data_IF_465042488679
#
_entry.id   IF_465042488679
#
_cell.length_a   1.000
_cell.length_b   1.000
_cell.length_c   1.000
_cell.angle_alpha   90.00
_cell.angle_beta   90.00
_cell.angle_gamma   90.00
#
_symmetry.space_group_name_H-M   'P 1'
#
loop_
_entity.id
_entity.type
_entity.pdbx_description
1 polymer ?
#
# COMPACT_ATOMS: atom_id res chain seq x y z
N UNK A 1 14.47 17.15 -12.34
CA UNK A 1 13.27 16.10 -12.67
C UNK A 1 12.56 16.36 -13.48
N UNK A 2 12.44 15.34 -14.23
CA UNK A 2 12.19 15.19 -15.89
C UNK A 2 10.43 15.64 -16.10
N UNK A 3 9.97 16.42 -16.66
CA UNK A 3 8.54 16.22 -16.74
C UNK A 3 7.58 15.41 -16.76
N UNK A 4 8.54 14.35 -17.63
CA UNK A 4 7.66 13.52 -17.76
C UNK A 4 6.91 12.37 -16.72
N UNK A 5 8.03 12.56 -15.97
CA UNK A 5 7.57 11.44 -14.43
C UNK A 5 6.75 12.28 -13.48
N UNK A 6 6.15 13.52 -13.93
CA UNK A 6 5.50 14.59 -12.65
C UNK A 6 4.10 14.25 -13.84
N UNK A 7 3.15 13.70 -12.54
CA UNK A 7 1.49 13.87 -13.04
C UNK A 7 0.94 15.39 -12.22
N UNK A 8 -0.18 15.65 -12.63
CA UNK A 8 -0.71 17.07 -11.88
C UNK A 8 -1.96 17.25 -12.38
N UNK A 9 -2.65 17.82 -11.90
CA UNK A 9 -4.10 18.27 -12.02
C UNK A 9 -4.84 18.93 -11.31
N UNK A 10 -5.80 19.88 -10.97
CA UNK A 10 -6.42 20.70 -10.12
C UNK A 10 -7.00 19.65 -8.64
N UNK A 11 -6.14 20.03 -7.59
CA UNK A 11 -5.92 18.98 -6.68
C UNK A 11 -5.27 17.94 -6.34
N UNK A 12 -4.50 17.60 -7.13
CA UNK A 12 -3.49 16.71 -6.92
C UNK A 12 -1.77 16.70 -7.72
N UNK A 13 -1.55 16.00 -7.49
CA UNK A 13 -0.04 16.19 -8.05
C UNK A 13 0.72 14.94 -7.35
N UNK A 14 1.77 14.03 -8.19
CA UNK A 14 2.34 13.39 -7.68
C UNK A 14 4.17 12.54 -8.76
N UNK A 15 5.14 12.41 -8.32
CA UNK A 15 5.73 11.67 -8.83
C UNK A 15 6.12 10.80 -9.50
N UNK A 16 6.43 9.84 -10.39
CA UNK A 16 6.81 8.56 -10.43
C UNK A 16 8.23 8.69 -10.57
N UNK A 17 9.33 7.96 -9.44
CA UNK A 17 10.86 7.57 -10.03
C UNK A 17 10.82 6.51 -10.84
N UNK A 18 11.37 6.79 -11.82
CA UNK A 18 11.59 5.48 -12.80
C UNK A 18 12.07 4.38 -12.79
N UNK A 19 13.07 4.64 -11.44
CA UNK A 19 14.13 3.38 -11.49
C UNK A 19 13.45 2.59 -10.61
N UNK A 20 12.07 2.51 -9.68
CA UNK A 20 11.46 1.57 -9.20
C UNK A 20 10.36 1.81 -9.69
N UNK A 21 9.18 2.58 -10.63
CA UNK A 21 8.41 2.46 -10.50
C UNK A 21 7.53 3.35 -9.30
N UNK A 22 8.53 3.80 -8.14
CA UNK A 22 7.47 4.53 -6.69
C UNK A 22 7.33 5.57 -7.16
N UNK A 23 5.77 5.80 -6.61
CA UNK A 23 4.78 6.54 -6.40
C UNK A 23 5.47 8.52 -5.28
N UNK A 24 6.17 8.95 -5.70
CA UNK A 24 6.54 9.87 -4.43
C UNK A 24 5.88 10.94 -4.18
N UNK A 25 6.11 12.14 -3.66
CA UNK A 25 5.59 13.47 -3.46
C UNK A 25 4.43 13.53 -3.64
N UNK A 26 3.26 12.55 -3.21
CA UNK A 26 1.91 12.60 -3.78
C UNK A 26 1.29 13.68 -2.73
N UNK A 27 0.69 14.47 -3.38
CA UNK A 27 0.35 15.49 -2.71
C UNK A 27 -0.97 16.22 -3.55
N UNK A 28 -1.95 15.72 -1.86
CA UNK A 28 -3.36 16.55 -2.84
C UNK A 28 -4.15 17.39 -1.67
N UNK A 29 -5.01 18.53 -2.49
CA UNK A 29 -5.27 19.59 -1.88
C UNK A 29 -6.60 19.40 -1.74
N UNK A 30 -6.96 19.78 -0.56
CA UNK A 30 -8.71 19.47 -0.04
C UNK A 30 -9.00 20.20 0.83
N UNK A 31 -10.34 20.52 0.95
CA UNK A 31 -10.74 21.65 1.74
C UNK A 31 -9.68 23.04 2.22
N UNK A 32 -8.74 23.69 1.27
CA UNK A 32 -7.99 24.03 0.86
C UNK A 32 -6.61 23.81 1.89
N UNK A 33 -6.52 22.62 2.13
CA UNK A 33 -5.17 22.40 2.93
C UNK A 33 -4.54 21.08 2.18
N UNK A 34 -2.90 21.42 2.18
CA UNK A 34 -2.19 20.61 1.72
C UNK A 34 -1.92 19.05 2.37
N UNK A 35 -1.92 18.09 1.64
CA UNK A 35 -2.36 16.97 2.45
C UNK A 35 -0.98 15.75 1.74
N UNK A 36 -0.39 15.38 2.44
CA UNK A 36 1.12 14.24 1.60
C UNK A 36 0.57 13.40 3.19
N UNK A 37 0.24 12.50 2.49
CA UNK A 37 -0.03 11.06 3.40
C UNK A 37 1.26 9.95 3.28
N UNK A 38 1.97 10.72 2.06
CA UNK A 38 3.23 8.86 2.01
C UNK A 38 4.48 9.43 2.59
N UNK A 39 5.21 8.29 3.17
CA UNK A 39 6.23 7.99 3.62
C UNK A 39 7.49 7.77 3.08
N UNK A 40 8.90 8.08 3.22
CA UNK A 40 10.09 7.92 2.66
C UNK A 40 10.93 7.30 3.99
N UNK A 41 11.86 6.66 2.85
CA UNK A 41 12.91 6.32 3.80
C UNK A 41 14.06 7.32 4.35
N UNK A 42 14.51 7.32 5.51
CA UNK A 42 15.45 8.13 6.40
C UNK A 42 17.27 8.09 5.44
N UNK A 43 17.35 7.34 4.78
CA UNK A 43 18.24 7.03 3.76
C UNK A 43 18.51 7.54 2.55
N UNK A 44 17.46 7.99 2.00
CA UNK A 44 17.35 8.19 0.65
C UNK A 44 18.28 9.62 0.40
N UNK A 45 19.07 8.73 -0.97
CA UNK A 45 20.25 10.03 -1.71
C UNK A 45 21.60 9.42 -0.61
N UNK A 46 21.45 8.53 0.71
CA UNK A 46 23.03 8.06 1.24
C UNK A 46 23.35 6.79 0.12
N UNK A 47 24.38 6.80 0.36
CA UNK A 47 25.75 5.74 -0.47
C UNK A 47 25.58 4.21 0.37
N UNK A 48 24.76 3.61 0.00
CA UNK A 48 24.45 2.35 0.62
C UNK A 48 25.56 1.10 -0.17
N UNK A 49 25.61 0.19 0.55
CA UNK A 49 25.98 -1.21 -0.45
C UNK A 49 25.81 -1.16 -1.51
N UNK A 50 26.45 -1.91 -2.55
CA UNK A 50 25.99 -2.31 -3.55
C UNK A 50 24.84 -3.19 -4.00
N UNK A 51 24.88 -4.31 -3.19
CA UNK A 51 23.77 -5.33 -2.71
C UNK A 51 22.74 -4.96 -2.58
N UNK A 52 22.43 -3.89 -1.85
CA UNK A 52 21.30 -3.49 -1.46
C UNK A 52 20.40 -3.33 -2.71
N UNK A 53 19.23 -3.85 -2.29
CA UNK A 53 18.16 -3.76 -3.56
C UNK A 53 17.52 -2.58 -3.44
N UNK A 54 17.62 -2.24 -4.93
CA UNK A 54 16.94 -1.17 -5.77
C UNK A 54 15.54 -0.59 -4.62
N UNK A 55 14.63 -1.16 -4.69
CA UNK A 55 13.82 -0.87 -4.14
C UNK A 55 14.21 -0.62 -2.53
N UNK A 56 14.71 -1.02 -1.73
CA UNK A 56 15.22 -0.55 -0.02
C UNK A 56 16.17 0.55 -0.09
N UNK A 57 16.75 0.89 -1.24
CA UNK A 57 17.62 1.89 -1.43
C UNK A 57 16.97 3.79 -1.73
N UNK A 58 15.22 3.08 -2.35
CA UNK A 58 14.79 4.36 -2.79
C UNK A 58 13.47 4.35 -2.57
N UNK A 59 12.72 3.53 -1.29
CA UNK A 59 12.00 3.57 -0.45
C UNK A 59 11.07 4.62 -0.17
N UNK A 60 10.07 4.83 -1.14
CA UNK A 60 9.45 6.05 -0.80
C UNK A 60 7.66 5.86 -1.44
N UNK A 61 6.62 6.37 -0.87
CA UNK A 61 5.51 6.50 -1.60
C UNK A 61 4.62 5.91 -1.59
N UNK A 62 3.95 4.68 -2.67
CA UNK A 62 3.54 3.95 -3.02
C UNK A 62 3.98 3.11 -4.42
N UNK A 63 4.59 1.87 -3.85
CA UNK A 63 5.16 1.08 -5.25
C UNK A 63 3.79 -0.28 -5.05
N UNK A 64 4.41 -1.00 -6.83
CA UNK A 64 3.58 -2.25 -7.25
C UNK A 64 4.95 -3.33 -7.20
N UNK A 65 4.08 -4.45 -6.34
CA UNK A 65 4.86 -5.68 -6.01
C UNK A 65 4.53 -6.80 -7.22
N UNK A 66 5.06 -7.68 -7.70
CA UNK A 66 4.91 -8.45 -8.29
C UNK A 66 6.25 -9.73 -8.99
N UNK A 67 6.43 -10.81 -8.78
CA UNK A 67 5.36 -11.13 -7.30
C UNK A 67 5.78 -10.79 -6.11
N UNK A 68 4.73 -9.91 -4.98
CA UNK A 68 4.46 -10.17 -4.01
C UNK A 68 5.72 -10.05 -2.76
N UNK A 69 6.35 -9.58 -1.97
CA UNK A 69 7.33 -10.38 -1.11
C UNK A 69 8.37 -11.23 -1.65
N UNK A 70 8.30 -12.64 -1.31
CA UNK A 70 9.05 -13.40 -2.11
C UNK A 70 8.36 -14.22 -2.79
N UNK A 71 7.15 -13.96 -3.44
CA UNK A 71 6.10 -14.93 -4.37
C UNK A 71 6.19 -16.23 -3.55
N UNK A 72 6.40 -16.73 -2.75
CA UNK A 72 6.69 -17.98 -1.78
C UNK A 72 7.92 -18.52 -2.96
N UNK A 73 8.79 -17.98 -2.99
CA UNK A 73 10.35 -18.43 -3.21
C UNK A 73 9.90 -18.52 -4.84
N UNK A 74 8.93 -18.02 -5.34
CA UNK A 74 9.28 -17.34 -7.17
C UNK A 74 10.00 -16.18 -6.93
N UNK A 75 10.09 -15.42 -6.62
CA UNK A 75 10.52 -13.39 -6.90
C UNK A 75 12.45 -13.89 -6.81
N UNK A 76 12.36 -13.44 -8.07
CA UNK A 76 14.04 -13.44 -7.64
C UNK A 76 14.53 -12.56 -6.88
N UNK A 77 13.73 -11.70 -6.77
CA UNK A 77 14.47 -10.16 -5.46
C UNK A 77 13.17 -9.63 -4.84
N UNK A 78 13.33 -9.74 -3.63
CA UNK A 78 12.50 -9.15 -2.76
C UNK A 78 11.13 -8.09 -3.14
N UNK A 79 9.86 -8.27 -3.36
CA UNK A 79 9.34 -7.28 -4.03
C UNK A 79 8.68 -7.25 -5.76
N UNK A 80 9.59 -7.71 -6.18
CA UNK A 80 9.88 -8.45 -7.48
C UNK A 80 10.39 -7.37 -8.51
N UNK A 81 10.63 -7.50 -10.12
CA UNK A 81 11.04 -6.47 -10.95
C UNK A 81 10.17 -5.37 -10.95
N UNK A 82 9.33 -5.31 -10.55
CA UNK A 82 8.56 -4.11 -10.81
C UNK A 82 8.66 -2.94 -9.76
N UNK A 83 8.99 -3.50 -8.48
CA UNK A 83 9.87 -2.85 -7.48
C UNK A 83 11.02 -2.28 -7.32
N UNK A 84 12.02 -3.11 -8.48
CA UNK A 84 13.41 -2.78 -8.74
C UNK A 84 14.25 -2.68 -9.43
N UNK A 85 13.15 -1.97 -10.99
CA UNK A 85 14.04 -2.14 -12.24
C UNK A 85 13.29 -1.06 -13.23
N UNK A 86 13.65 -0.13 -13.91
CA UNK A 86 13.39 0.64 -14.83
C UNK A 86 12.21 0.57 -15.67
N UNK A 87 11.50 1.47 -15.52
CA UNK A 87 10.02 1.57 -15.88
C UNK A 87 10.52 2.95 -16.86
N UNK A 88 10.16 2.84 -18.31
CA UNK A 88 10.34 3.28 -19.57
C UNK A 88 8.46 4.60 -19.56
N UNK A 89 9.19 5.15 -19.50
CA UNK A 89 7.40 6.24 -19.32
C UNK A 89 7.45 6.92 -20.71
N UNK A 90 6.08 6.53 -21.06
CA UNK A 90 5.44 7.10 -23.09
C UNK A 90 5.39 8.42 -22.48
N UNK A 91 6.03 9.29 -23.99
CA UNK A 91 4.96 10.06 -24.10
C UNK A 91 3.85 10.61 -23.64
N UNK A 92 2.99 11.36 -23.26
CA UNK A 92 2.13 11.71 -23.28
C UNK A 92 0.98 12.38 -23.70
N UNK A 93 -0.21 11.97 -24.32
CA UNK A 93 -1.44 13.33 -25.18
C UNK A 93 -2.29 14.05 -24.21
N UNK A 94 -2.16 13.04 -22.93
CA UNK A 94 -3.16 13.47 -22.35
C UNK A 94 -2.50 13.69 -20.55
N UNK A 95 -2.33 15.20 -20.22
CA UNK A 95 -1.92 15.24 -19.19
C UNK A 95 -2.33 14.55 -17.58
N UNK A 96 -3.52 13.99 -17.57
CA UNK A 96 -4.12 13.53 -16.56
C UNK A 96 -3.87 11.70 -16.60
N UNK A 97 -3.02 11.35 -17.27
CA UNK A 97 -2.89 10.05 -17.24
C UNK A 97 -0.88 10.10 -18.34
N UNK A 98 -0.99 8.91 -17.37
CA UNK A 98 1.19 8.40 -16.84
C UNK A 98 1.11 7.13 -17.22
N UNK A 99 1.42 6.70 -18.35
CA UNK A 99 2.16 5.72 -18.71
C UNK A 99 3.49 4.91 -19.01
N UNK A 100 3.61 3.61 -18.01
CA UNK A 100 5.07 3.27 -18.16
C UNK A 100 4.78 1.67 -18.75
N UNK A 101 6.13 1.19 -19.04
CA UNK A 101 6.27 -0.20 -19.31
C UNK A 101 7.60 -0.79 -18.39
N UNK A 102 7.45 -1.57 -18.08
CA UNK A 102 8.61 -1.91 -16.99
C UNK A 102 9.64 -2.57 -18.06
N UNK A 103 10.32 -2.51 -17.65
CA UNK A 103 11.63 -2.94 -18.88
C UNK A 103 11.90 -4.71 -18.65
N UNK A 104 11.96 -5.03 -17.41
CA UNK A 104 11.85 -6.60 -17.07
C UNK A 104 10.64 -7.12 -17.41
N UNK A 105 10.88 -8.44 -17.54
CA UNK A 105 9.19 -9.04 -17.70
C UNK A 105 8.81 -9.88 -16.29
N UNK A 106 8.04 -10.22 -16.26
CA UNK A 106 7.14 -10.72 -15.07
C UNK A 106 6.77 -12.30 -14.89
N UNK A 107 7.80 -13.15 -14.82
CA UNK A 107 7.71 -14.40 -15.54
C UNK A 107 7.20 -14.53 -17.00
N UNK A 108 8.03 -13.80 -17.57
CA UNK A 108 7.60 -14.11 -18.69
C UNK A 108 6.95 -13.12 -19.24
N UNK A 109 5.68 -12.19 -18.47
CA UNK A 109 4.58 -11.18 -18.98
C UNK A 109 5.60 -9.88 -19.15
N UNK A 110 4.99 -9.31 -20.33
CA UNK A 110 5.23 -7.85 -20.50
C UNK A 110 3.81 -6.84 -19.20
N UNK A 111 4.63 -6.32 -18.63
CA UNK A 111 4.17 -5.41 -17.70
C UNK A 111 4.14 -4.29 -18.04
N UNK A 112 2.99 -3.11 -18.18
CA UNK A 112 2.50 -1.53 -17.84
C UNK A 112 1.75 -1.25 -16.92
N UNK A 113 2.30 0.15 -16.42
CA UNK A 113 1.62 0.64 -15.67
C UNK A 113 0.85 1.89 -16.38
N UNK A 114 -0.33 2.11 -15.29
CA UNK A 114 -0.82 3.49 -15.95
C UNK A 114 -1.76 4.16 -14.35
N UNK A 115 -1.16 5.81 -14.57
CA UNK A 115 -1.43 6.31 -13.70
C UNK A 115 -2.11 7.09 -14.02
N UNK A 116 -3.72 7.47 -13.25
CA UNK A 116 -4.91 8.85 -13.87
C UNK A 116 -5.03 9.66 -12.66
N UNK A 117 -5.10 10.55 -12.69
CA UNK A 117 -5.55 11.71 -11.76
C UNK A 117 -7.13 12.25 -12.42
N UNK A 118 -8.00 13.05 -11.23
CA UNK A 118 -8.53 13.49 -12.52
C UNK A 118 -9.21 14.78 -11.37
N UNK A 119 -9.16 16.27 -12.14
CA UNK A 119 -9.53 17.34 -12.02
C UNK A 119 -10.75 16.90 -10.74
N UNK A 120 -9.93 17.60 -9.68
CA UNK A 120 -11.14 17.92 -8.52
C UNK A 120 -10.90 16.62 -7.43
N UNK A 121 -10.37 15.28 -8.10
CA UNK A 121 -10.60 14.09 -7.48
C UNK A 121 -9.44 14.23 -6.55
N UNK A 122 -9.51 13.64 -4.63
CA UNK A 122 -8.43 13.10 -3.81
C UNK A 122 -7.96 12.20 -4.39
N UNK A 123 -7.95 11.59 -5.71
CA UNK A 123 -7.33 9.86 -5.48
C UNK A 123 -6.65 9.90 -6.52
N UNK A 124 -5.65 9.08 -6.65
CA UNK A 124 -5.14 8.19 -7.52
C UNK A 124 -4.96 7.23 -8.17
N UNK A 125 -5.79 7.10 -9.30
CA UNK A 125 -6.28 6.19 -9.88
C UNK A 125 -5.09 5.14 -10.65
N UNK A 126 -5.11 3.83 -10.23
CA UNK A 126 -3.88 2.99 -10.52
C UNK A 126 -4.18 1.37 -11.64
N UNK A 127 -3.70 0.97 -12.32
CA UNK A 127 -3.89 -0.09 -12.81
C UNK A 127 -2.49 -0.67 -13.58
N UNK A 128 -2.33 -1.99 -13.25
CA UNK A 128 -1.28 -2.90 -13.75
C UNK A 128 -1.53 -3.95 -14.46
N UNK A 129 -1.08 -3.90 -15.78
CA UNK A 129 -1.49 -4.66 -17.03
C UNK A 129 -0.59 -5.65 -17.72
N UNK A 130 -1.12 -6.72 -16.91
CA UNK A 130 0.10 -7.96 -18.20
C UNK A 130 -0.16 -8.45 -18.95
N UNK A 131 0.57 -8.65 -20.12
CA UNK A 131 0.41 -9.48 -21.26
C UNK A 131 0.90 -10.49 -21.30
N UNK A 132 0.73 -12.05 -21.60
CA UNK A 132 1.31 -13.02 -21.66
C UNK A 132 1.85 -13.96 -20.35
N UNK A 133 3.26 -14.30 -20.59
CA UNK A 133 3.89 -14.79 -19.51
C UNK A 133 3.30 -16.36 -19.27
N UNK A 134 3.64 -16.90 -17.92
CA UNK A 134 3.60 -18.49 -17.47
C UNK A 134 3.30 -18.46 -15.81
N UNK A 135 2.56 -19.61 -15.18
CA UNK A 135 2.42 -19.67 -14.05
C UNK A 135 1.21 -18.66 -13.48
N UNK A 136 1.68 -18.81 -12.13
CA UNK A 136 0.76 -17.37 -11.17
C UNK A 136 2.02 -16.75 -10.56
N UNK A 137 1.40 -15.10 -10.32
CA UNK A 137 2.05 -14.64 -9.34
C UNK A 137 1.20 -14.26 -8.34
N UNK A 138 1.53 -13.41 -7.28
CA UNK A 138 0.91 -12.91 -6.19
C UNK A 138 1.52 -11.39 -6.88
N UNK A 139 0.18 -10.32 -6.34
CA UNK A 139 1.04 -9.14 -6.56
C UNK A 139 0.19 -8.41 -5.42
N UNK A 140 1.31 -7.03 -5.30
CA UNK A 140 0.44 -6.10 -4.48
C UNK A 140 0.64 -4.86 -4.54
N UNK A 141 0.33 -4.09 -4.40
CA UNK A 141 0.36 -1.91 -4.13
C UNK A 141 1.19 -1.99 -2.30
N UNK A 142 2.15 -0.97 -2.14
CA UNK A 142 2.54 -1.03 -1.22
C UNK A 142 2.88 -0.07 -0.55
N UNK A 143 1.54 0.85 -0.64
CA UNK A 143 1.56 2.05 0.24
C UNK A 143 2.40 2.75 1.11
N UNK A 144 3.11 3.33 2.17
CA UNK A 144 3.19 3.77 2.59
C UNK A 144 2.89 4.96 3.49
N UNK A 145 2.37 4.56 4.41
CA UNK A 145 1.61 5.88 5.29
C UNK A 145 2.49 6.54 6.29
N UNK A 146 3.02 8.28 6.71
CA UNK A 146 3.66 8.42 6.98
C UNK A 146 2.78 8.68 8.28
N UNK A 147 3.01 8.18 9.65
CA UNK A 147 1.87 8.78 11.31
C UNK A 147 3.13 9.08 12.40
N UNK A 148 3.64 10.26 12.00
CA UNK A 148 5.00 10.68 13.20
C UNK A 148 3.82 10.86 14.63
N UNK A 149 2.45 11.29 14.77
CA UNK A 149 1.92 11.38 15.62
C UNK A 149 1.03 10.18 16.03
N UNK A 150 0.95 8.77 15.51
CA UNK A 150 0.30 7.95 15.35
C UNK A 150 -1.12 7.78 14.72
N UNK A 151 -2.15 6.73 14.17
CA UNK A 151 -2.66 6.25 13.34
C UNK A 151 -4.29 5.88 13.55
N UNK A 152 -5.29 5.99 13.37
CA UNK A 152 -6.61 5.47 13.58
C UNK A 152 -6.69 4.89 12.18
N UNK A 153 -6.58 3.09 11.97
CA UNK A 153 -6.91 2.33 10.94
C UNK A 153 -8.24 1.74 11.13
N UNK A 154 -8.97 1.74 10.05
CA UNK A 154 -10.31 1.48 9.53
C UNK A 154 -10.39 0.44 8.21
N UNK A 155 -11.23 -0.62 8.55
CA UNK A 155 -11.35 -1.50 7.24
C UNK A 155 -12.82 -1.77 6.59
N UNK A 156 -12.93 -2.30 5.50
CA UNK A 156 -13.87 -2.50 5.32
C UNK A 156 -14.16 -4.27 5.62
N UNK A 157 -15.20 -4.47 5.91
CA UNK A 157 -15.35 -6.04 7.28
C UNK A 157 -14.53 -7.54 6.96
N UNK A 158 -14.03 -7.72 7.90
CA UNK A 158 -12.58 -8.67 7.42
C UNK A 158 -12.92 -9.94 8.07
N UNK A 159 -12.99 -11.02 7.46
CA UNK A 159 -13.43 -12.13 7.78
C UNK A 159 -12.43 -12.57 9.10
N UNK A 160 -10.65 -12.72 9.25
CA UNK A 160 -9.54 -13.14 9.82
C UNK A 160 -8.51 -11.96 9.74
N UNK A 161 -7.92 -11.79 10.65
CA UNK A 161 -6.29 -11.22 10.76
C UNK A 161 -5.77 -12.30 10.92
N UNK A 162 -4.27 -12.71 10.35
CA UNK A 162 -3.56 -13.72 10.73
C UNK A 162 -2.06 -13.09 10.14
N UNK A 163 -0.78 -13.61 10.91
CA UNK A 163 0.44 -13.26 10.61
C UNK A 163 0.82 -14.04 9.97
N UNK A 164 1.88 -13.74 8.79
CA UNK A 164 2.70 -15.24 8.68
C UNK A 164 3.21 -16.08 9.51
N UNK A 165 4.51 -17.13 8.92
CA UNK A 165 4.38 -17.94 9.71
C UNK A 165 5.69 -17.68 10.94
N UNK A 166 6.32 -16.31 10.08
CA UNK A 166 7.42 -16.00 10.63
C UNK A 166 7.19 -14.24 10.76
N UNK A 167 8.50 -13.59 11.58
CA UNK A 167 8.24 -12.38 11.63
C UNK A 167 8.92 -11.84 10.76
N UNK A 168 8.93 -11.01 10.08
CA UNK A 168 9.64 -9.87 9.11
C UNK A 168 10.76 -9.60 8.98
N UNK A 169 11.36 -9.63 10.96
CA UNK A 169 12.55 -9.29 11.38
C UNK A 169 12.49 -11.02 12.10
N UNK A 170 13.42 -11.79 12.04
CA UNK A 170 12.66 -13.11 13.05
C UNK A 170 14.32 -13.69 13.64
N UNK A 171 15.62 -12.73 13.27
CA UNK A 171 16.74 -13.10 14.06
C UNK A 171 17.03 -11.90 15.37
N UNK A 172 16.42 -12.12 16.49
CA UNK A 172 16.49 -11.08 18.10
C UNK A 172 17.50 -10.50 18.00
N UNK A 173 18.59 -10.73 17.28
CA UNK A 173 19.71 -10.01 17.30
C UNK A 173 19.45 -8.84 16.27
N UNK A 174 18.54 -8.77 15.80
CA UNK A 174 18.85 -8.07 14.40
C UNK A 174 17.02 -7.19 14.45
N UNK A 175 16.40 -7.39 14.77
CA UNK A 175 14.99 -6.74 15.08
C UNK A 175 14.20 -7.19 16.00
N UNK A 176 12.85 -6.46 16.47
CA UNK A 176 12.00 -6.96 17.35
C UNK A 176 11.06 -6.68 16.23
N UNK A 177 9.75 -8.43 17.30
CA UNK A 177 8.49 -8.16 16.65
C UNK A 177 7.24 -8.03 17.96
N UNK A 178 6.36 -6.97 18.14
CA UNK A 178 5.92 -7.22 18.79
C UNK A 178 4.29 -7.84 19.09
N UNK A 179 4.06 -8.81 17.42
CA UNK A 179 2.62 -9.65 17.71
C UNK A 179 3.29 -11.05 18.04
N UNK A 180 2.56 -12.04 18.03
CA UNK A 180 2.98 -13.17 17.98
C UNK A 180 2.81 -13.94 16.82
N UNK A 181 4.05 -14.82 16.68
CA UNK A 181 3.79 -15.46 15.44
C UNK A 181 4.15 -17.12 15.69
N UNK A 182 3.20 -17.81 14.69
CA UNK A 182 2.22 -17.77 13.82
C UNK A 182 1.48 -17.03 14.99
N UNK A 183 -0.14 -15.90 14.57
CA UNK A 183 -1.28 -15.92 15.42
C UNK A 183 -2.51 -15.38 14.43
N UNK A 184 -3.44 -16.05 15.01
CA UNK A 184 -5.07 -15.02 14.28
C UNK A 184 -5.70 -14.47 15.21
N UNK A 185 -6.73 -13.60 15.06
CA UNK A 185 -8.09 -13.13 15.29
C UNK A 185 -8.47 -12.60 14.81
N UNK A 186 -9.85 -13.06 14.83
CA UNK A 186 -10.94 -12.39 14.39
C UNK A 186 -11.47 -10.48 14.65
N UNK A 187 -11.37 -10.58 15.85
CA UNK A 187 -11.68 -8.61 16.83
C UNK A 187 -9.99 -8.86 16.27
N UNK A 188 -9.82 -7.53 15.62
CA UNK A 188 -8.34 -6.35 15.15
C UNK A 188 -7.85 -5.77 16.33
N UNK A 189 -8.83 -5.62 17.59
CA UNK A 189 -8.77 -4.66 19.19
C UNK A 189 -7.90 -5.70 19.91
N UNK A 190 -8.58 -7.47 19.48
CA UNK A 190 -8.17 -8.33 20.73
C UNK A 190 -6.77 -9.54 19.88
N UNK A 191 -5.69 -8.88 18.95
CA UNK A 191 -4.71 -9.78 18.32
C UNK A 191 -3.49 -10.12 19.70
N UNK A 192 -3.07 -11.34 19.73
CA UNK A 192 -2.09 -11.96 20.02
C UNK A 192 -0.77 -11.23 20.29
N UNK A 193 -0.15 -10.62 21.44
CA UNK A 193 1.00 -10.14 21.75
C UNK A 193 1.94 -11.10 22.08
N UNK A 194 2.89 -10.56 21.42
CA UNK A 194 4.65 -11.83 21.65
C UNK A 194 4.88 -11.96 23.16
N UNK A 195 4.52 -10.77 24.29
CA UNK A 195 4.72 -10.73 25.49
C UNK A 195 3.56 -11.36 26.82
N UNK A 196 2.30 -12.06 25.67
CA UNK A 196 1.40 -12.31 26.46
C UNK A 196 0.46 -11.27 26.44
N UNK A 197 -0.89 -11.51 26.39
CA UNK A 197 -2.03 -10.28 26.48
C UNK A 197 -2.32 -10.30 24.87
N UNK A 198 -2.82 -9.21 24.62
CA UNK A 198 -3.29 -8.50 23.12
C UNK A 198 -3.21 -7.19 22.79
N UNK A 199 -3.12 -6.85 21.30
CA UNK A 199 -2.68 -5.10 20.87
C UNK A 199 -3.82 -5.47 19.59
N UNK A 200 -4.31 -4.03 19.95
CA UNK A 200 -5.27 -3.40 18.92
C UNK A 200 -4.40 -3.01 17.76
N UNK A 201 -4.90 -4.01 16.74
CA UNK A 201 -4.24 -4.01 15.62
C UNK A 201 -4.98 -2.57 14.89
N UNK A 202 -6.04 -2.22 15.37
CA UNK A 202 -6.36 -0.78 14.51
C UNK A 202 -5.63 0.63 15.07
N UNK A 203 -4.41 0.55 16.08
CA UNK A 203 -4.10 1.62 16.13
C UNK A 203 -2.85 1.36 15.29
N UNK A 204 -1.76 2.65 15.31
CA UNK A 204 -0.44 2.76 14.78
C UNK A 204 -0.24 4.09 15.69
N UNK A 205 1.26 3.78 16.21
CA UNK A 205 2.04 2.63 17.11
C UNK A 205 0.90 1.86 18.27
N UNK A 206 0.98 0.79 17.65
CA UNK A 206 0.15 -0.31 18.76
C UNK A 206 1.40 -0.68 19.76
N UNK A 207 2.56 -0.77 19.86
CA UNK A 207 3.76 -0.45 20.62
C UNK A 207 4.91 0.14 19.74
N UNK A 208 5.68 0.75 20.80
CA UNK A 208 7.58 1.52 20.37
C UNK A 208 8.39 0.40 19.68
N UNK A 209 8.88 0.23 19.06
CA UNK A 209 9.98 -0.20 18.59
C UNK A 209 9.91 -1.58 17.84
N UNK A 210 9.47 -1.53 16.97
CA UNK A 210 9.14 -3.24 16.59
C UNK A 210 8.33 -3.09 14.77
N UNK A 211 8.63 -4.13 14.17
CA UNK A 211 8.64 -4.90 12.94
C UNK A 211 7.34 -5.68 13.06
N UNK A 212 6.39 -5.40 12.26
CA UNK A 212 5.11 -6.69 12.67
C UNK A 212 4.64 -6.59 10.84
N UNK A 213 4.28 -7.61 10.89
CA UNK A 213 3.60 -7.89 9.40
C UNK A 213 2.03 -8.55 9.92
N UNK A 214 0.53 -8.26 8.89
CA UNK A 214 -0.55 -9.24 8.79
C UNK A 214 -0.93 -8.95 7.87
N UNK A 215 -1.90 -10.00 8.03
CA UNK A 215 -2.86 -9.90 6.38
C UNK A 215 -4.65 -10.21 7.17
N UNK A 216 -5.06 -9.27 6.69
CA UNK A 216 -6.37 -8.89 6.81
C UNK A 216 -7.42 -9.54 5.22
N UNK A 217 -7.89 -10.92 6.11
CA UNK A 217 -8.83 -11.32 4.33
C UNK A 217 -10.10 -10.77 4.30
N UNK A 218 -10.35 -10.32 3.18
CA UNK A 218 -11.96 -9.77 3.32
C UNK A 218 -12.93 -10.61 3.53
N UNK A 219 -14.25 -10.36 4.14
CA UNK A 219 -15.50 -11.06 4.04
C UNK A 219 -16.01 -11.01 2.72
N UNK A 220 -16.32 -12.55 2.30
CA UNK A 220 -16.90 -12.71 1.01
C UNK A 220 -17.92 -11.95 0.85
N UNK A 221 -18.46 -11.32 -0.52
CA UNK A 221 -19.23 -10.82 -0.95
C UNK A 221 -19.19 -9.16 -0.71
N UNK A 222 -17.99 -8.37 0.29
CA UNK A 222 -17.95 -7.20 0.24
C UNK A 222 -17.62 -6.64 -1.34
N UNK A 223 -18.79 -5.86 -1.31
CA UNK A 223 -18.81 -5.05 -2.57
C UNK A 223 -17.74 -3.82 -3.11
N UNK A 224 -16.85 -3.46 -1.72
CA UNK A 224 -15.96 -2.14 -2.19
C UNK A 224 -15.20 -3.27 -1.09
N UNK A 225 -13.57 -3.03 -1.60
CA UNK A 225 -12.94 -3.33 -0.07
C UNK A 225 -12.15 -1.56 -0.10
N UNK A 226 -12.12 -1.47 1.36
CA UNK A 226 -11.17 -0.23 1.27
C UNK A 226 -10.40 -0.17 2.86
N UNK A 227 -9.30 0.43 3.15
CA UNK A 227 -8.30 0.60 4.58
C UNK A 227 -8.76 2.31 4.27
N UNK A 228 -8.94 2.81 5.62
CA UNK A 228 -8.76 4.01 6.03
C UNK A 228 -8.16 4.38 7.11
N UNK A 229 -7.06 5.49 7.01
CA UNK A 229 -6.37 5.86 8.05
C UNK A 229 -5.87 7.14 8.52
N UNK A 230 -7.05 7.24 9.75
CA UNK A 230 -6.80 8.50 9.94
C UNK A 230 -5.60 8.99 10.56
N UNK A 231 -5.01 10.26 10.18
CA UNK A 231 -3.79 10.62 10.74
C UNK A 231 -3.80 11.25 11.85
N UNK A 232 -3.46 11.39 12.99
CA UNK A 232 -3.67 11.79 14.47
C UNK A 232 -2.88 13.08 13.91
N UNK A 233 -3.14 14.12 14.42
CA UNK A 233 -2.40 15.84 14.59
C UNK A 233 -2.19 16.34 13.01
N UNK A 234 -2.86 15.38 12.36
CA UNK A 234 -2.84 16.90 10.82
C UNK A 234 -4.44 16.52 10.05
N UNK A 235 -5.62 16.09 10.98
CA UNK A 235 -6.66 16.73 10.53
C UNK A 235 -7.30 16.12 9.37
N UNK A 236 -6.39 14.81 8.62
CA UNK A 236 -6.76 14.21 7.58
C UNK A 236 -6.88 13.04 7.72
N UNK A 237 -7.25 11.87 6.48
CA UNK A 237 -7.39 10.40 6.37
C UNK A 237 -6.47 10.01 5.05
N UNK A 238 -6.13 8.98 5.21
CA UNK A 238 -5.63 8.11 3.80
C UNK A 238 -6.30 6.76 3.74
N UNK A 239 -6.64 6.87 2.10
CA UNK A 239 -7.63 5.81 2.20
C UNK A 239 -6.88 5.00 1.07
N UNK A 240 -6.95 3.77 1.08
CA UNK A 240 -6.91 2.81 -0.44
C UNK A 240 -8.25 2.25 -0.84
N UNK A 241 -9.07 1.81 -1.78
CA UNK A 241 -9.58 0.93 -2.46
C UNK A 241 -9.38 0.08 -3.66
N UNK A 242 -10.20 -0.46 -3.46
CA UNK A 242 -9.97 -2.06 -4.62
C UNK A 242 -11.30 -2.71 -4.68
N UNK A 243 -11.38 -3.49 -5.36
CA UNK A 243 -12.17 -4.53 -5.74
C UNK A 243 -12.15 -5.91 -4.88
N UNK A 244 -12.77 -6.43 -4.06
CA UNK A 244 -11.85 -7.21 -3.27
C UNK A 244 -12.30 -8.53 -3.72
N UNK A 245 -13.19 -8.71 -4.97
CA UNK A 245 -13.14 -10.26 -5.71
C UNK A 245 -11.39 -10.17 -6.13
N UNK A 246 -11.15 -9.37 -6.74
CA UNK A 246 -9.77 -9.19 -7.19
C UNK A 246 -8.83 -9.02 -6.08
N UNK A 247 -8.73 -8.05 -4.94
CA UNK A 247 -7.55 -8.22 -4.33
C UNK A 247 -8.38 -8.11 -2.86
N UNK A 248 -8.28 -9.77 -2.39
CA UNK A 248 -8.77 -9.90 -1.47
C UNK A 248 -8.01 -9.88 -0.07
N UNK A 249 -7.14 -9.30 0.29
CA UNK A 249 -6.32 -8.87 1.21
C UNK A 249 -5.65 -7.52 1.60
N UNK A 250 -5.62 -7.08 2.73
CA UNK A 250 -5.10 -5.86 3.09
C UNK A 250 -4.05 -6.40 4.03
N UNK A 251 -2.71 -5.89 3.42
CA UNK A 251 -1.23 -6.27 4.26
C UNK A 251 -1.39 -5.13 4.92
N UNK A 252 -0.89 -5.53 6.12
CA UNK A 252 -0.38 -4.31 7.24
C UNK A 252 0.60 -4.33 7.83
N UNK A 253 1.95 -3.72 6.56
CA UNK A 253 3.55 -3.64 7.26
C UNK A 253 3.62 -2.45 8.33
N UNK A 254 3.47 -2.93 9.89
CA UNK A 254 4.11 -1.80 11.05
C UNK A 254 5.26 -1.76 11.02
N UNK A 255 6.03 -0.84 10.54
CA UNK A 255 7.36 -0.57 10.76
C UNK A 255 7.78 0.84 11.98
N UNK A 256 8.61 1.01 13.07
CA UNK A 256 8.70 1.60 13.73
C UNK A 256 10.06 1.16 14.88
N UNK A 257 11.17 1.53 14.16
CA UNK A 257 12.62 1.56 14.32
C UNK A 257 12.96 0.35 14.85
N UNK A 258 12.41 -0.99 14.77
CA UNK A 258 12.99 -2.13 15.22
C UNK A 258 14.35 -3.06 14.55
N UNK A 259 14.41 -2.59 13.49
CA UNK A 259 15.68 -2.82 12.92
C UNK A 259 16.74 -2.95 12.99
N UNK A 260 17.80 -3.04 13.95
CA UNK A 260 19.11 -2.68 14.05
C UNK A 260 20.45 -2.59 12.84
N UNK A 261 20.43 -3.54 12.11
CA UNK A 261 21.34 -3.66 10.93
C UNK A 261 20.96 -2.58 9.77
N UNK A 262 21.92 -2.12 9.10
CA UNK A 262 22.08 -1.15 7.69
C UNK A 262 20.53 -1.58 6.90
N UNK A 263 20.03 -0.90 6.27
CA UNK A 263 20.28 0.34 6.25
C UNK A 263 19.45 0.97 7.02
N UNK A 264 18.61 0.75 7.63
CA UNK A 264 17.85 0.90 8.84
C UNK A 264 18.02 1.40 9.76
N UNK A 265 18.96 0.52 10.81
CA UNK A 265 19.91 1.08 12.02
C UNK A 265 18.79 2.07 13.14
N UNK A 266 17.73 1.14 13.18
CA UNK A 266 16.27 2.28 13.96
C UNK A 266 16.51 3.17 13.61
N UNK A 267 16.42 4.12 12.69
CA UNK A 267 15.68 5.05 11.83
C UNK A 267 15.13 5.05 11.18
N UNK A 268 14.60 3.97 10.38
CA UNK A 268 12.72 3.85 9.86
C UNK A 268 11.69 3.79 11.25
N UNK A 269 11.02 5.08 10.93
CA UNK A 269 9.66 5.27 12.11
C UNK A 269 8.55 5.75 11.17
N UNK A 270 7.63 5.41 11.86
CA UNK A 270 6.13 6.30 12.12
C UNK A 270 5.75 5.80 10.73
N UNK A 271 6.04 4.42 10.03
CA UNK A 271 5.51 4.26 8.70
C UNK A 271 4.44 2.99 8.91
N UNK A 272 3.18 3.07 8.16
CA UNK A 272 2.24 2.02 8.17
C UNK A 272 2.63 1.38 6.69
N UNK A 273 2.78 0.58 6.01
CA UNK A 273 2.50 -0.05 4.91
C UNK A 273 1.44 -0.83 5.33
N UNK A 274 0.15 -0.13 4.02
CA UNK A 274 -1.09 -0.17 3.50
C UNK A 274 -1.02 -0.99 1.94
N UNK A 275 -0.94 -2.58 2.45
CA UNK A 275 -0.73 -3.21 1.25
C UNK A 275 -2.12 -3.90 0.68
N UNK A 276 -2.66 -3.41 -0.70
CA UNK A 276 -4.02 -3.97 -0.82
C UNK A 276 -3.34 -5.03 -2.09
N UNK A 277 -3.71 -6.38 -1.60
CA UNK A 277 -3.19 -7.29 -2.42
C UNK A 277 -3.63 -8.65 -2.78
N UNK A 278 -3.08 -9.70 -3.33
CA UNK A 278 -3.91 -11.18 -3.39
C UNK A 278 -2.34 -11.85 -3.27
N UNK A 279 -2.08 -12.56 -2.07
CA UNK A 279 -0.67 -13.20 -2.21
C UNK A 279 -1.04 -14.18 -0.59
N UNK A 280 -1.65 -15.05 -1.41
CA UNK A 280 -1.99 -16.15 -0.09
C UNK A 280 -1.11 -17.02 0.23
N UNK A 281 0.32 -16.59 -0.78
CA UNK A 281 1.44 -17.41 -0.29
C UNK A 281 1.99 -16.96 1.37
N UNK A 282 1.47 -15.77 1.73
CA UNK A 282 1.80 -15.65 3.00
C UNK A 282 1.37 -15.94 3.76
N UNK A 283 0.52 -16.01 3.89
CA UNK A 283 -0.65 -17.22 4.79
C UNK A 283 0.08 -18.43 4.73
N UNK A 284 0.57 -19.21 3.45
CA UNK A 284 0.88 -20.57 3.25
C UNK A 284 -0.04 -21.37 2.49
N UNK A 285 -0.90 -20.72 1.97
CA UNK A 285 -1.73 -21.38 1.14
C UNK A 285 -1.17 -20.88 -0.49
N UNK A 286 -2.08 -21.73 -1.13
CA UNK A 286 -1.58 -21.90 -2.76
C UNK A 286 -2.06 -20.45 -3.54
N UNK A 287 -1.85 -20.28 -4.95
CA UNK A 287 -3.05 -19.11 -5.67
C UNK A 287 -2.36 -18.14 -6.21
N UNK A 288 -3.34 -17.60 -7.15
CA UNK A 288 -2.17 -16.33 -7.39
C UNK A 288 -3.11 -16.13 -8.40
N UNK A 289 -2.87 -14.92 -9.38
CA UNK A 289 -3.31 -14.14 -10.53
C UNK A 289 -2.29 -14.98 -11.74
N UNK A 290 -3.73 -15.95 -12.39
CA UNK A 290 -2.63 -16.55 -13.37
C UNK A 290 -2.16 -16.08 -14.57
N UNK A 291 -1.19 -15.90 -15.28
CA UNK A 291 -0.54 -15.46 -15.81
C UNK A 291 -1.02 -16.45 -17.86
N UNK A 292 -0.49 -15.77 -18.58
CA UNK A 292 -0.65 -16.31 -20.14
C UNK A 292 -1.72 -15.49 -20.55
N UNK A 293 -2.53 -14.70 -20.63
CA UNK A 293 -3.82 -14.09 -20.89
C UNK A 293 -3.29 -12.54 -20.49
N UNK A 294 -4.53 -11.66 -21.00
CA UNK A 294 -4.40 -10.00 -20.51
C UNK A 294 -5.11 -10.23 -18.77
N UNK A 295 -4.14 -10.05 -17.53
CA UNK A 295 -4.70 -9.20 -15.92
C UNK A 295 -4.65 -7.90 -16.43
N UNK A 296 -5.63 -7.29 -15.71
CA UNK A 296 -5.49 -6.00 -14.94
C UNK A 296 -5.39 -5.58 -13.71
N UNK A 297 -5.03 -5.50 -12.79
CA UNK A 297 -4.81 -5.01 -11.66
C UNK A 297 -5.34 -3.90 -11.49
N UNK A 298 -6.38 -3.62 -10.39
CA UNK A 298 -6.34 -2.09 -9.88
C UNK A 298 -6.99 -1.47 -9.05
N UNK A 299 -6.42 -0.69 -7.90
CA UNK A 299 -6.86 0.21 -7.04
C UNK A 299 -6.78 1.37 -6.86
N UNK A 300 -7.19 2.50 -6.35
CA UNK A 300 -7.20 3.78 -6.02
C UNK A 300 -6.48 4.11 -4.51
N UNK A 301 -5.71 5.22 -4.55
CA UNK A 301 -5.49 5.47 -3.23
C UNK A 301 -5.43 7.39 -3.14
N UNK A 302 -5.65 8.06 -2.16
CA UNK A 302 -6.05 9.02 -2.17
C UNK A 302 -5.75 9.50 -0.42
N UNK A 303 -6.19 10.64 0.03
CA UNK A 303 -6.13 11.33 1.12
C UNK A 303 -7.26 12.43 1.19
N UNK A 304 -8.15 12.76 2.37
CA UNK A 304 -8.69 13.94 2.44
C UNK A 304 -8.76 14.46 3.63
N UNK A 305 -8.91 15.86 3.50
CA UNK A 305 -9.25 16.83 5.19
C UNK A 305 -10.29 15.68 5.89
N UNK A 306 -10.30 15.93 7.13
CA UNK A 306 -11.22 15.15 8.18
C UNK A 306 -11.05 15.55 9.08
N UNK A 307 -12.48 16.23 9.36
CA UNK A 307 -13.33 17.43 10.40
C UNK A 307 -12.76 17.14 11.64
N UNK A 308 -12.74 15.40 11.83
CA UNK A 308 -12.27 15.18 13.58
C UNK A 308 -11.33 13.97 13.36
N UNK A 309 -11.01 13.33 14.61
CA UNK A 309 -10.14 12.39 14.64
C UNK A 309 -10.73 10.90 15.14
N UNK A 310 -12.15 10.92 14.83
CA UNK A 310 -13.03 9.86 14.86
C UNK A 310 -12.47 8.82 13.72
N UNK A 311 -12.48 7.23 13.98
CA UNK A 311 -12.33 6.26 13.25
C UNK A 311 -13.34 6.65 12.41
N UNK A 312 -12.90 5.88 11.18
CA UNK A 312 -14.08 5.55 9.73
C UNK A 312 -14.73 4.35 10.34
N UNK A 313 -15.88 4.43 9.92
CA UNK A 313 -17.31 3.51 10.08
C UNK A 313 -17.74 2.74 9.07
N UNK A 314 -17.52 3.34 8.08
CA UNK A 314 -18.25 3.35 6.92
C UNK A 314 -17.81 3.97 5.56
N UNK A 315 -17.04 3.44 4.29
CA UNK A 315 -17.16 3.83 3.33
C UNK A 315 -18.34 3.29 1.82
N UNK A 316 -18.83 4.33 1.57
CA UNK A 316 -19.66 3.70 0.60
C UNK A 316 -19.76 4.53 -0.62
N UNK A 317 -19.99 4.05 -2.14
CA UNK A 317 -19.47 4.56 -3.42
C UNK A 317 -20.71 4.56 -4.07
N UNK A 318 -21.05 5.74 -4.64
CA UNK A 318 -21.49 5.28 -5.81
C UNK A 318 -20.95 5.57 -6.70
N UNK A 319 -21.20 5.50 -8.10
CA UNK A 319 -20.65 5.83 -9.73
C UNK A 319 -19.30 6.63 -9.47
N UNK A 320 -20.06 8.00 -8.98
CA UNK A 320 -18.75 9.08 -9.45
C UNK A 320 -18.82 9.81 -7.72
N UNK A 321 -18.71 9.21 -6.78
CA UNK A 321 -18.65 10.21 -5.15
C UNK A 321 -18.09 8.84 -4.59
N UNK A 322 -18.02 8.84 -3.39
CA UNK A 322 -17.14 8.26 -1.77
C UNK A 322 -17.88 9.00 -0.83
N UNK A 323 -18.67 8.42 -0.08
CA UNK A 323 -19.02 8.98 1.37
C UNK A 323 -18.08 8.14 2.13
N UNK A 324 -17.95 8.79 2.90
CA UNK A 324 -16.53 8.47 4.24
C UNK A 324 -17.51 8.71 5.38
N UNK A 325 -18.05 7.90 6.47
CA UNK A 325 -18.78 8.41 7.64
C UNK A 325 -17.90 8.10 8.72
N UNK A 326 -17.52 8.69 9.82
CA UNK A 326 -16.89 8.73 11.09
C UNK A 326 -17.40 8.32 12.27
N UNK A 327 -16.87 7.77 13.29
CA UNK A 327 -17.79 7.35 14.40
C UNK A 327 -18.83 7.88 15.30
N UNK A 328 -18.11 9.42 15.25
CA UNK A 328 -18.30 10.63 15.68
C UNK A 328 -20.08 11.32 14.93
N UNK A 329 -20.17 10.88 14.01
CA UNK A 329 -21.34 11.20 12.91
C UNK A 329 -20.94 12.45 11.86
N UNK A 330 -19.58 12.85 11.85
CA UNK A 330 -18.79 13.22 10.89
C UNK A 330 -18.82 12.50 9.80
N UNK A 331 -19.17 13.50 8.29
CA UNK A 331 -19.01 12.89 7.39
C UNK A 331 -18.84 13.48 5.95
N UNK A 332 -17.77 13.17 5.13
CA UNK A 332 -17.53 13.98 3.75
C UNK A 332 -17.59 12.94 2.59
N UNK A 333 -18.83 13.65 1.39
CA UNK A 333 -18.62 12.83 0.33
C UNK A 333 -17.66 13.89 -0.55
N UNK A 334 -16.71 13.21 -0.97
CA UNK A 334 -15.78 13.76 -2.27
C UNK A 334 -16.41 12.72 -3.62
N UNK A 335 -15.42 13.69 -4.75
CA UNK A 335 -15.42 13.02 -5.94
C UNK A 335 -14.88 11.98 -6.23
N UNK A 336 -15.49 10.69 -7.04
CA UNK A 336 -14.63 9.50 -7.07
C UNK A 336 -15.20 8.61 -8.60
N UNK A 337 -14.30 8.03 -9.18
CA UNK A 337 -14.82 7.18 -10.09
C UNK A 337 -14.68 5.62 -9.58
N UNK A 338 -15.88 5.33 -9.46
CA UNK A 338 -15.70 3.70 -9.10
C UNK A 338 -15.87 2.78 -10.51
N UNK A 339 -15.96 3.45 -11.39
CA UNK A 339 -15.62 2.43 -12.80
C UNK A 339 -14.31 2.11 -13.24
N UNK A 340 -13.54 2.80 -12.23
CA UNK A 340 -11.88 2.72 -12.48
C UNK A 340 -11.74 1.01 -11.90
N UNK A 341 -12.48 0.99 -10.54
CA UNK A 341 -12.04 -0.72 -9.97
C UNK A 341 -13.17 -1.58 -10.43
N UNK A 342 -14.16 -1.40 -11.23
CA UNK A 342 -15.24 -2.50 -12.04
C UNK A 342 -15.53 -1.73 -13.07
N UNK A 343 -14.33 -2.04 -14.26
CA UNK A 343 -14.90 -2.01 -15.78
C UNK A 343 -15.63 -2.65 -16.41
#
# INVERSE_FOLDING_TARGET
>A
MDPLNTLTTTGISLHMDAECGMLCDLTITDDNRQIRPMHAVPWIGETLSPDTPAHLRRMQGDFFCAPFADGGGTAHILHGWPANDLWQIAPRSDPATLHAQLAHTVQGATLTKRLRVEPGHPFLYQSHSFVGGEGTISAANHAMVTLPHGGLLSFSPKAHFRTPATAPEPDPARGRSALTYPASAIDPSQFPAAGGGTIDLTRYPFRAGHEDFVVATETAGSPLGWTAVVRLGFQDLYISLRNPAQLPTTMLWHSDASRDYAPWLGRHRACLGVEEGFAPHMLGQPGGFALGGHLDIRHAIGAIAWPSESRVTAITATRDSLTITGADGSHRTVPFDLSHLYP
#
